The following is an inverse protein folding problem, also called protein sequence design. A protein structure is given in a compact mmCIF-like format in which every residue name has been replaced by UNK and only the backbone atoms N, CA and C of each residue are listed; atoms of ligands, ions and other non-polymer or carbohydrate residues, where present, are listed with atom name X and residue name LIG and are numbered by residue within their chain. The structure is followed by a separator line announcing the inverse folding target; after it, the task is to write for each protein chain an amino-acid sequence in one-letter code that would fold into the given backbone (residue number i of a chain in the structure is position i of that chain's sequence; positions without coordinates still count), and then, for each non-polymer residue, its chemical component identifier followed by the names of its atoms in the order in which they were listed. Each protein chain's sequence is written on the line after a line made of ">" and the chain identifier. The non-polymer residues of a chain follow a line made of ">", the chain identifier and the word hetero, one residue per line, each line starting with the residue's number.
data_IF_100626741430
#
_entry.id   IF_100626741430
#
_cell.length_a   1.000
_cell.length_b   1.000
_cell.length_c   1.000
_cell.angle_alpha   90.00
_cell.angle_beta   90.00
_cell.angle_gamma   90.00
#
_symmetry.space_group_name_H-M   'P 1'
#
loop_
_entity.id
_entity.type
_entity.pdbx_description
1 polymer ?
#
# COMPACT_ATOMS: atom_id res chain seq x y z
N UNK A 1 32.37 15.26 -45.08
CA UNK A 1 32.84 16.67 -44.33
C UNK A 1 31.92 16.81 -43.71
N UNK A 2 30.89 16.11 -43.59
CA UNK A 2 29.37 16.23 -42.93
C UNK A 2 29.50 15.66 -41.29
N UNK A 3 30.24 14.43 -41.27
CA UNK A 3 30.14 13.79 -40.09
C UNK A 3 31.08 13.91 -39.15
N UNK A 4 32.51 14.65 -39.52
CA UNK A 4 33.19 14.93 -38.27
C UNK A 4 32.85 16.40 -37.56
N UNK A 5 32.11 17.21 -38.48
CA UNK A 5 31.78 18.44 -37.41
C UNK A 5 29.97 17.79 -36.39
N UNK A 6 29.71 16.82 -36.78
CA UNK A 6 28.79 15.81 -35.64
C UNK A 6 29.89 15.19 -34.65
N UNK A 7 31.35 14.97 -34.72
CA UNK A 7 32.15 14.61 -33.72
C UNK A 7 33.08 15.25 -32.79
N UNK A 8 32.86 16.22 -33.24
CA UNK A 8 33.38 17.58 -32.28
C UNK A 8 32.68 18.55 -31.53
N UNK A 9 31.66 17.32 -31.63
CA UNK A 9 30.04 18.13 -30.98
C UNK A 9 30.50 17.69 -29.10
N UNK A 10 30.74 17.94 -28.13
CA UNK A 10 30.99 17.20 -26.54
C UNK A 10 29.88 17.29 -26.14
N UNK A 11 28.66 17.99 -26.55
CA UNK A 11 26.75 17.43 -26.13
C UNK A 11 26.25 15.82 -26.93
N UNK A 12 27.15 14.97 -28.25
CA UNK A 12 26.65 14.19 -28.59
C UNK A 12 27.00 12.84 -27.73
N UNK A 13 27.96 12.54 -27.36
CA UNK A 13 27.92 11.50 -26.42
C UNK A 13 27.16 11.28 -25.31
N UNK A 14 27.27 12.84 -24.83
CA UNK A 14 26.09 12.70 -23.14
C UNK A 14 24.58 12.72 -23.94
N UNK A 15 24.17 13.69 -24.89
CA UNK A 15 22.61 13.23 -25.57
C UNK A 15 22.44 11.96 -26.00
N UNK A 16 23.55 11.30 -26.79
CA UNK A 16 23.22 9.99 -27.04
C UNK A 16 22.89 8.68 -25.61
N UNK A 17 23.95 8.91 -24.74
CA UNK A 17 24.09 7.99 -23.85
C UNK A 17 22.64 8.73 -22.93
N UNK A 18 21.75 10.21 -22.52
CA UNK A 18 20.89 10.41 -22.19
C UNK A 18 19.68 9.92 -23.06
N UNK A 19 19.73 9.48 -24.12
CA UNK A 19 18.68 8.56 -24.99
C UNK A 19 18.50 7.31 -24.99
N UNK A 20 19.96 6.57 -25.02
CA UNK A 20 19.93 5.04 -24.27
C UNK A 20 19.74 5.07 -22.85
N UNK A 21 19.69 5.66 -21.95
CA UNK A 21 19.28 5.51 -20.74
C UNK A 21 18.03 5.65 -20.66
N UNK A 22 17.44 6.20 -21.13
CA UNK A 22 16.51 6.60 -20.91
C UNK A 22 15.61 5.40 -21.85
N UNK A 23 15.42 5.27 -23.23
CA UNK A 23 15.12 4.08 -23.80
C UNK A 23 15.11 2.99 -23.24
N UNK A 24 16.17 2.22 -22.63
CA UNK A 24 16.64 1.22 -22.18
C UNK A 24 16.11 0.82 -20.69
N UNK A 25 15.75 2.25 -19.77
CA UNK A 25 14.67 2.00 -18.51
C UNK A 25 13.53 2.38 -19.03
N UNK A 26 12.95 2.64 -20.05
CA UNK A 26 11.24 2.81 -20.31
C UNK A 26 11.27 1.28 -21.01
N UNK A 27 11.79 0.65 -21.80
CA UNK A 27 12.20 -0.38 -22.26
C UNK A 27 11.95 -1.60 -20.93
N UNK A 28 12.70 -1.61 -20.38
CA UNK A 28 12.52 -2.68 -19.03
C UNK A 28 11.14 -2.22 -18.53
N UNK A 29 11.06 -1.73 -17.54
CA UNK A 29 9.37 -1.20 -17.24
C UNK A 29 8.15 -1.97 -18.38
N UNK A 30 8.41 -1.51 -19.38
CA UNK A 30 7.50 -2.11 -20.46
C UNK A 30 7.31 -3.70 -20.31
N UNK A 31 8.16 -4.19 -20.47
CA UNK A 31 8.38 -5.19 -20.24
C UNK A 31 8.24 -5.77 -18.66
N UNK A 32 8.38 -5.47 -17.65
CA UNK A 32 8.25 -6.04 -16.86
C UNK A 32 6.65 -6.09 -16.24
N UNK A 33 6.03 -5.30 -16.78
CA UNK A 33 4.35 -5.28 -16.90
C UNK A 33 3.79 -5.30 -18.11
N UNK A 34 4.24 -5.63 -19.40
CA UNK A 34 3.70 -5.78 -20.31
C UNK A 34 4.01 -7.33 -21.26
N UNK A 35 3.35 -8.37 -21.93
CA UNK A 35 1.66 -8.32 -22.17
C UNK A 35 1.23 -8.82 -20.20
N UNK A 36 -0.16 -8.25 -20.59
CA UNK A 36 -0.85 -8.63 -18.94
C UNK A 36 -1.01 -9.86 -19.49
N UNK A 37 -1.77 -10.32 -20.48
CA UNK A 37 -2.13 -11.78 -20.71
C UNK A 37 -0.86 -12.69 -21.55
N UNK A 38 -0.73 -13.67 -20.59
CA UNK A 38 0.13 -14.22 -21.65
C UNK A 38 0.40 -15.05 -23.18
N UNK A 39 1.29 -14.31 -24.32
CA UNK A 39 0.35 -14.35 -25.66
C UNK A 39 1.32 -15.54 -25.72
N UNK A 40 0.81 -16.67 -26.60
CA UNK A 40 1.46 -17.92 -26.75
C UNK A 40 2.00 -17.56 -28.13
N UNK A 41 3.18 -18.00 -28.74
CA UNK A 41 3.95 -17.82 -29.46
C UNK A 41 3.72 -18.74 -30.49
N UNK A 42 3.15 -18.95 -31.82
CA UNK A 42 3.63 -20.42 -31.95
C UNK A 42 3.99 -20.30 -33.73
N UNK A 43 5.21 -20.89 -33.81
CA UNK A 43 5.81 -21.28 -35.29
C UNK A 43 5.57 -22.43 -35.82
N UNK A 44 4.97 -22.78 -37.12
CA UNK A 44 4.66 -23.32 -37.89
C UNK A 44 3.83 -24.94 -36.89
N UNK A 45 2.59 -24.75 -36.13
CA UNK A 45 2.17 -25.24 -35.19
C UNK A 45 2.58 -25.75 -33.84
N UNK A 46 3.72 -25.25 -33.89
CA UNK A 46 4.73 -25.64 -32.33
C UNK A 46 5.18 -24.47 -31.89
N UNK A 47 4.76 -24.69 -30.68
CA UNK A 47 4.55 -24.00 -29.03
C UNK A 47 6.35 -23.31 -29.16
N UNK A 48 6.72 -22.23 -29.61
CA UNK A 48 7.86 -21.90 -29.51
C UNK A 48 8.04 -20.84 -27.73
N UNK A 49 7.62 -20.36 -27.99
CA UNK A 49 7.65 -19.43 -26.11
C UNK A 49 6.01 -18.41 -25.56
N UNK A 50 6.11 -18.45 -24.95
CA UNK A 50 4.99 -17.29 -24.30
C UNK A 50 5.33 -16.16 -23.73
N UNK A 51 5.15 -15.06 -24.26
CA UNK A 51 5.81 -13.66 -23.67
C UNK A 51 4.65 -13.66 -23.07
N UNK A 52 4.71 -12.80 -21.52
CA UNK A 52 4.29 -12.47 -20.83
C UNK A 52 4.94 -11.88 -19.57
N UNK A 53 4.83 -10.26 -19.24
CA UNK A 53 5.59 -9.38 -18.35
C UNK A 53 5.80 -10.01 -17.48
N UNK A 54 7.25 -10.09 -16.59
CA UNK A 54 7.79 -10.57 -15.89
C UNK A 54 7.20 -10.54 -14.24
N UNK A 55 6.58 -9.52 -14.36
CA UNK A 55 6.11 -9.28 -13.06
C UNK A 55 4.69 -9.87 -12.95
N UNK A 56 4.17 -9.70 -14.14
CA UNK A 56 2.73 -10.72 -13.88
C UNK A 56 2.82 -12.05 -14.38
N UNK A 57 3.87 -12.44 -14.65
CA UNK A 57 4.03 -13.87 -14.49
C UNK A 57 4.07 -14.60 -13.17
N UNK A 58 4.47 -13.42 -12.22
CA UNK A 58 5.03 -13.71 -10.50
C UNK A 58 3.67 -13.36 -9.86
N UNK A 59 2.50 -13.54 -10.32
CA UNK A 59 1.41 -13.03 -9.84
C UNK A 59 1.65 -13.30 -7.97
N UNK A 60 1.70 -15.03 -8.01
CA UNK A 60 1.80 -15.35 -6.76
C UNK A 60 3.07 -15.20 -5.55
N UNK A 61 4.31 -14.78 -6.16
CA UNK A 61 5.21 -14.30 -5.50
C UNK A 61 5.05 -13.11 -4.97
N UNK A 62 4.45 -12.09 -5.84
CA UNK A 62 4.12 -10.63 -5.75
C UNK A 62 3.10 -10.45 -4.97
N UNK A 63 1.64 -11.27 -4.82
CA UNK A 63 0.70 -11.23 -3.90
C UNK A 63 0.93 -11.23 -2.45
N UNK A 64 1.92 -12.69 -2.27
CA UNK A 64 2.30 -12.88 -0.79
C UNK A 64 3.53 -11.58 -0.29
N UNK A 65 4.43 -11.09 -1.06
CA UNK A 65 5.05 -9.95 -0.81
C UNK A 65 4.36 -8.64 -0.20
N UNK A 66 3.40 -8.42 -1.06
CA UNK A 66 2.60 -7.13 -1.41
C UNK A 66 1.45 -7.39 0.43
N UNK A 67 1.34 -8.04 0.12
CA UNK A 67 -0.19 -8.87 1.37
C UNK A 67 0.46 -8.42 2.84
N UNK A 68 1.67 -8.51 3.07
CA UNK A 68 2.82 -8.72 3.75
C UNK A 68 2.98 -7.28 3.86
N UNK A 69 3.46 -6.55 2.96
CA UNK A 69 3.60 -5.08 3.43
C UNK A 69 2.48 -4.22 3.56
N UNK A 70 1.17 -4.77 2.74
CA UNK A 70 0.29 -3.55 3.13
C UNK A 70 -0.35 -4.14 4.68
N UNK A 71 0.36 -5.10 4.87
CA UNK A 71 -0.80 -5.25 6.59
C UNK A 71 0.11 -5.15 7.58
N UNK A 72 1.26 -4.92 7.28
CA UNK A 72 2.21 -4.38 7.82
C UNK A 72 2.19 -2.59 8.09
N UNK A 73 1.94 -2.34 6.96
CA UNK A 73 2.13 -0.77 6.51
C UNK A 73 0.69 -0.19 6.81
N UNK A 74 -0.31 -0.87 6.92
CA UNK A 74 -1.72 0.10 6.62
C UNK A 74 -3.10 -0.65 6.72
N UNK A 75 -2.62 -2.30 7.39
CA UNK A 75 -3.89 -3.00 7.25
C UNK A 75 -3.52 -3.94 8.79
N UNK A 76 -3.38 -3.35 9.56
CA UNK A 76 -3.05 -4.23 10.95
C UNK A 76 -4.35 -3.74 11.82
N UNK A 77 -3.80 -4.84 12.78
CA UNK A 77 -5.17 -4.12 14.07
C UNK A 77 -4.99 -3.15 14.82
N UNK A 78 -3.51 -2.67 14.46
CA UNK A 78 -3.04 -1.20 15.53
C UNK A 78 -3.60 -0.47 14.86
N UNK A 79 -3.28 0.39 13.75
CA UNK A 79 -4.16 1.22 12.86
C UNK A 79 -5.74 1.15 12.33
N UNK A 80 -5.91 -0.13 12.57
CA UNK A 80 -7.75 -0.16 12.92
C UNK A 80 -8.47 0.22 13.90
N UNK A 81 -7.52 -0.19 14.87
CA UNK A 81 -7.78 0.45 16.04
C UNK A 81 -7.88 1.53 16.68
N UNK A 82 -7.03 2.33 16.01
CA UNK A 82 -5.88 3.91 16.39
C UNK A 82 -7.27 4.62 15.50
N UNK A 83 -7.90 4.18 14.48
CA UNK A 83 -8.32 5.13 13.48
C UNK A 83 -10.24 4.63 13.70
N UNK A 84 -10.06 3.65 14.73
CA UNK A 84 -11.78 4.08 15.51
C UNK A 84 -11.83 4.61 16.83
N UNK A 85 -10.93 4.71 17.43
CA UNK A 85 -10.47 5.32 18.67
C UNK A 85 -10.50 6.95 18.21
N UNK A 86 -9.69 7.28 17.70
CA UNK A 86 -9.12 8.86 17.32
C UNK A 86 -9.09 9.49 15.91
N UNK A 87 -9.83 8.20 14.77
CA UNK A 87 -9.53 9.07 13.82
C UNK A 87 -11.30 9.56 13.89
N UNK A 88 -11.76 10.26 12.13
CA UNK A 88 -12.78 10.99 11.93
C UNK A 88 -14.33 10.31 12.86
N UNK A 89 -14.40 9.49 12.88
CA UNK A 89 -15.27 8.75 13.40
C UNK A 89 -15.21 8.45 14.56
N UNK A 90 -14.15 8.54 15.07
CA UNK A 90 -14.31 8.24 16.78
C UNK A 90 -15.23 8.86 17.83
N UNK A 91 -16.14 9.80 17.01
CA UNK A 91 -17.39 10.08 18.09
C UNK A 91 -18.55 9.51 17.94
N UNK A 92 -18.87 8.98 16.70
CA UNK A 92 -19.79 8.26 16.44
C UNK A 92 -19.55 6.93 16.81
N UNK A 93 -18.52 6.54 17.53
CA UNK A 93 -17.86 5.04 17.76
C UNK A 93 -18.33 5.01 19.13
N UNK A 94 -17.42 6.20 19.53
CA UNK A 94 -18.07 6.45 21.39
C UNK A 94 -19.46 6.98 21.87
N UNK A 95 -20.03 7.62 21.00
CA UNK A 95 -21.30 7.79 21.01
C UNK A 95 -22.50 6.17 21.38
N UNK A 96 -22.05 5.48 20.11
CA UNK A 96 -22.96 4.01 20.25
C UNK A 96 -22.40 3.08 20.84
N UNK A 97 -21.25 2.95 21.83
CA UNK A 97 -20.48 2.60 22.83
C UNK A 97 -21.26 3.08 24.41
N UNK A 98 -21.32 4.87 24.65
CA UNK A 98 -22.19 5.27 25.71
C UNK A 98 -24.12 4.83 25.11
N UNK A 99 -24.12 4.99 24.47
CA UNK A 99 -25.67 4.45 24.17
C UNK A 99 -25.55 2.81 24.53
N UNK A 100 -25.06 2.13 23.96
CA UNK A 100 -25.22 0.54 24.64
C UNK A 100 -24.99 0.38 26.14
N UNK A 101 -23.78 1.30 26.53
CA UNK A 101 -23.60 0.99 27.96
C UNK A 101 -24.63 1.35 28.83
N UNK A 102 -25.42 2.49 28.79
CA UNK A 102 -26.20 3.50 29.04
C UNK A 102 -27.72 2.01 29.20
N UNK A 103 -27.86 1.27 27.91
CA UNK A 103 -29.32 0.60 27.75
C UNK A 103 -28.40 -0.71 28.76
N UNK A 104 -27.59 -1.15 28.67
CA UNK A 104 -26.99 -1.98 29.57
C UNK A 104 -27.37 -1.81 31.25
N UNK A 105 -26.99 -0.62 31.85
CA UNK A 105 -27.23 -0.18 33.03
C UNK A 105 -28.86 -0.18 33.13
N UNK A 106 -29.88 0.16 31.89
CA UNK A 106 -30.86 0.40 32.47
C UNK A 106 -31.59 -1.34 32.42
N UNK A 107 -31.36 -2.14 31.64
CA UNK A 107 -31.51 -3.37 31.33
C UNK A 107 -31.08 -4.28 33.14
N UNK A 108 -30.06 -3.45 33.69
CA UNK A 108 -29.61 -4.49 34.73
C UNK A 108 -29.99 -4.21 35.91
N UNK A 109 -30.38 -2.84 35.81
CA UNK A 109 -31.40 -2.64 36.97
C UNK A 109 -33.28 -2.82 36.43
N UNK A 110 -33.51 -2.73 35.39
CA UNK A 110 -34.69 -2.52 35.33
C UNK A 110 -35.84 -2.39 36.31
N UNK A 111 -37.10 -3.07 36.79
CA UNK A 111 -37.87 -3.14 37.69
C UNK A 111 -37.26 -2.35 38.79
N UNK A 112 -35.64 -2.40 39.46
CA UNK A 112 -35.42 -2.18 40.77
C UNK A 112 -34.85 -1.10 40.63
N UNK A 113 -34.67 -0.12 39.77
CA UNK A 113 -34.64 1.62 38.96
C UNK A 113 -34.87 2.08 40.19
N UNK A 114 -36.40 1.94 40.04
CA UNK A 114 -37.29 2.73 41.34
C UNK A 114 -36.91 2.80 42.84
N UNK A 115 -36.61 1.41 43.23
CA UNK A 115 -35.53 1.46 44.26
C UNK A 115 -34.33 2.14 44.67
N UNK A 116 -33.44 1.87 43.56
CA UNK A 116 -31.81 2.56 43.69
C UNK A 116 -32.26 3.59 43.72
N UNK A 117 -33.25 4.64 43.02
CA UNK A 117 -33.78 6.05 42.68
C UNK A 117 -33.67 6.44 44.22
N UNK A 118 -34.98 5.53 45.13
CA UNK A 118 -34.98 6.00 46.13
C UNK A 118 -34.54 6.50 47.59
N UNK A 119 -33.65 4.96 47.14
CA UNK A 119 -32.56 5.13 48.24
C UNK A 119 -31.07 5.96 47.58
N UNK A 120 -30.86 6.35 47.01
CA UNK A 120 -29.51 6.99 46.36
C UNK A 120 -30.11 8.48 46.42
N UNK A 121 -31.14 9.08 45.90
CA UNK A 121 -31.27 9.88 45.34
C UNK A 121 -31.09 9.78 43.58
N UNK A 122 -31.64 10.57 42.59
CA UNK A 122 -31.83 10.41 41.29
C UNK A 122 -30.55 10.94 40.86
N UNK A 123 -30.68 12.36 40.94
CA UNK A 123 -29.34 13.24 40.90
C UNK A 123 -28.15 12.44 41.29
N UNK A 124 -28.11 11.98 42.24
CA UNK A 124 -26.68 11.24 42.56
C UNK A 124 -26.69 9.83 41.31
N UNK A 125 -27.63 9.33 41.43
CA UNK A 125 -28.10 7.86 41.04
C UNK A 125 -27.44 8.10 39.52
N UNK A 126 -28.17 9.29 38.88
CA UNK A 126 -27.11 9.68 37.24
C UNK A 126 -26.00 10.49 37.44
N UNK A 127 -25.38 10.40 38.47
CA UNK A 127 -23.54 11.14 38.09
C UNK A 127 -23.13 9.97 38.23
N UNK A 128 -23.36 8.41 39.16
CA UNK A 128 -22.79 7.67 39.21
C UNK A 128 -22.99 6.77 37.24
N UNK A 129 -24.10 7.06 37.05
CA UNK A 129 -24.37 6.14 35.73
C UNK A 129 -23.18 7.08 34.59
N UNK A 130 -23.19 8.61 34.96
CA UNK A 130 -22.41 9.24 34.20
C UNK A 130 -20.80 8.97 33.84
N UNK A 131 -20.38 8.84 35.26
CA UNK A 131 -18.83 8.66 35.97
C UNK A 131 -18.96 7.04 35.12
N UNK A 132 -19.64 6.02 35.63
CA UNK A 132 -18.96 4.74 34.82
C UNK A 132 -19.11 4.68 33.35
N UNK A 133 -19.84 5.51 32.72
CA UNK A 133 -20.19 5.35 31.43
C UNK A 133 -18.75 6.04 30.62
N UNK A 134 -18.60 7.35 31.51
CA UNK A 134 -17.50 7.82 30.97
C UNK A 134 -16.02 7.17 31.51
N UNK A 135 -15.68 6.86 32.19
CA UNK A 135 -14.58 5.77 33.26
C UNK A 135 -14.68 4.81 32.06
N UNK A 136 -15.87 3.97 31.55
CA UNK A 136 -15.51 2.79 30.20
C UNK A 136 -15.24 3.74 29.31
N UNK A 137 -15.66 4.43 28.64
CA UNK A 137 -14.85 4.73 27.41
C UNK A 137 -13.21 5.31 27.32
N UNK A 138 -12.80 6.11 28.66
CA UNK A 138 -12.05 6.02 28.93
C UNK A 138 -10.84 5.17 28.76
N UNK A 139 -10.99 4.28 29.65
CA UNK A 139 -10.53 2.83 29.74
C UNK A 139 -10.62 2.04 28.65
N UNK A 140 -11.49 1.87 27.62
CA UNK A 140 -11.43 1.47 26.30
C UNK A 140 -10.04 1.41 25.78
N UNK A 141 -9.60 2.85 26.02
CA UNK A 141 -8.49 2.97 24.95
C UNK A 141 -7.03 2.54 25.67
N UNK A 142 -7.08 2.23 27.13
CA UNK A 142 -5.99 1.16 27.98
C UNK A 142 -6.16 0.08 27.72
N UNK A 143 -7.45 -0.84 27.21
CA UNK A 143 -7.81 -2.16 27.42
C UNK A 143 -7.55 -2.60 25.93
N UNK A 144 -7.82 -1.70 24.81
CA UNK A 144 -7.86 -1.96 23.68
C UNK A 144 -6.10 -3.09 22.78
N UNK A 145 -5.52 -2.19 23.05
CA UNK A 145 -3.94 -2.50 22.81
C UNK A 145 -3.97 -3.86 23.20
N UNK A 146 -4.51 -4.06 24.13
CA UNK A 146 -4.10 -5.76 24.89
C UNK A 146 -4.67 -6.77 23.72
N UNK A 147 -5.84 -6.73 23.04
CA UNK A 147 -6.34 -7.27 21.85
C UNK A 147 -5.76 -7.19 20.44
N UNK A 148 -4.80 -6.43 21.11
CA UNK A 148 -3.82 -6.32 19.24
C UNK A 148 -3.71 -7.92 18.78
N UNK A 149 -2.96 -8.40 19.33
CA UNK A 149 -2.32 -9.75 18.86
C UNK A 149 -3.70 -10.46 18.35
N UNK A 150 -4.47 -10.96 19.41
CA UNK A 150 -6.10 -11.41 19.27
C UNK A 150 -6.80 -10.90 17.96
N UNK A 151 -7.10 -9.93 17.83
CA UNK A 151 -7.03 -9.21 16.62
C UNK A 151 -6.30 -9.88 15.55
N UNK A 152 -5.12 -9.41 14.69
CA UNK A 152 -4.29 -9.51 13.81
C UNK A 152 -4.56 -11.63 13.70
N UNK A 153 -4.34 -12.19 14.46
CA UNK A 153 -4.88 -13.50 14.49
C UNK A 153 -5.81 -13.93 14.09
N UNK A 154 -7.10 -13.58 14.52
CA UNK A 154 -8.40 -13.38 14.08
C UNK A 154 -8.67 -13.37 12.64
N UNK A 155 -8.51 -12.00 12.90
CA UNK A 155 -9.08 -11.47 11.17
C UNK A 155 -7.81 -12.00 9.96
N UNK A 156 -6.62 -12.87 10.52
CA UNK A 156 -5.99 -13.34 9.01
C UNK A 156 -5.94 -12.24 7.94
N UNK A 157 -5.40 -10.69 8.37
CA UNK A 157 -5.65 -10.06 7.63
C UNK A 157 -4.84 -10.49 5.70
N UNK A 158 -3.71 -10.67 6.21
CA UNK A 158 -2.75 -11.15 5.31
C UNK A 158 -2.91 -12.01 4.21
N UNK A 159 -2.79 -13.33 5.14
CA UNK A 159 -3.84 -14.24 4.15
C UNK A 159 -4.76 -14.22 3.56
N UNK A 160 -5.83 -13.33 3.97
CA UNK A 160 -7.03 -12.83 3.41
C UNK A 160 -6.61 -12.06 2.33
N UNK A 161 -5.78 -11.07 2.34
CA UNK A 161 -5.71 -10.36 0.53
C UNK A 161 -4.75 -11.21 0.46
N UNK A 162 -3.43 -11.80 0.45
CA UNK A 162 -3.08 -12.75 -0.51
C UNK A 162 -3.68 -13.70 -1.20
N UNK A 163 -4.58 -14.51 -0.38
CA UNK A 163 -5.77 -14.96 -1.63
C UNK A 163 -6.42 -14.26 -1.96
N UNK A 164 -7.05 -13.45 -2.13
CA UNK A 164 -7.96 -12.33 -2.80
C UNK A 164 -6.97 -12.39 -4.12
N UNK A 165 -5.61 -11.71 -3.97
CA UNK A 165 -4.46 -10.99 -4.85
C UNK A 165 -4.84 -12.36 -5.89
N UNK A 166 -4.42 -13.35 -5.10
CA UNK A 166 -3.75 -14.27 -6.21
C UNK A 166 -4.78 -14.98 -7.21
N UNK A 167 -6.13 -14.91 -6.66
CA UNK A 167 -7.36 -15.23 -7.26
C UNK A 167 -7.70 -14.21 -8.25
N UNK A 168 -6.86 -13.05 -8.61
CA UNK A 168 -7.43 -12.34 -9.41
C UNK A 168 -7.15 -12.47 -10.78
N UNK A 169 -7.90 -12.26 -11.76
CA UNK A 169 -7.27 -11.98 -13.59
C UNK A 169 -6.23 -11.05 -13.36
N UNK A 170 -5.30 -11.79 -14.76
CA UNK A 170 -4.31 -11.09 -14.57
C UNK A 170 -4.56 -9.00 -14.99
N UNK A 171 -5.52 -9.03 -15.57
CA UNK A 171 -5.96 -7.61 -15.40
C UNK A 171 -6.80 -6.55 -14.39
N UNK A 172 -7.14 -7.74 -13.75
CA UNK A 172 -7.44 -6.89 -11.83
C UNK A 172 -6.55 -6.79 -11.59
N UNK A 173 -5.38 -7.87 -11.58
CA UNK A 173 -4.38 -8.02 -11.06
C UNK A 173 -3.56 -6.38 -11.09
N UNK A 174 -2.59 -6.19 -12.21
CA UNK A 174 -2.40 -5.40 -12.70
C UNK A 174 -2.91 -3.83 -12.53
N UNK A 175 -4.46 -3.94 -12.44
CA UNK A 175 -5.23 -2.24 -12.09
C UNK A 175 -4.86 -2.33 -10.47
N UNK A 176 -4.55 -3.16 -9.86
CA UNK A 176 -4.74 -2.84 -8.69
C UNK A 176 -3.06 -2.65 -8.12
N UNK A 177 -2.06 -3.27 -8.95
CA UNK A 177 -0.94 -2.91 -8.27
C UNK A 177 0.39 -1.70 -9.24
N UNK A 178 -0.12 -1.47 -10.87
CA UNK A 178 0.45 -0.33 -11.61
C UNK A 178 0.12 0.89 -10.53
N UNK A 179 -1.23 1.30 -10.31
CA UNK A 179 -1.32 2.56 -9.61
C UNK A 179 -0.24 2.67 -8.09
N UNK A 180 0.23 2.14 -7.74
CA UNK A 180 1.15 1.74 -6.99
C UNK A 180 2.79 2.27 -7.21
N UNK A 181 2.67 1.75 -8.63
CA UNK A 181 4.17 2.21 -8.77
C UNK A 181 4.15 2.96 -10.38
N UNK A 182 3.12 3.63 -10.81
CA UNK A 182 3.17 4.63 -11.82
C UNK A 182 3.61 5.71 -11.35
N UNK A 183 3.83 6.05 -10.53
CA UNK A 183 4.64 7.74 -10.05
C UNK A 183 5.94 7.30 -10.01
N UNK A 184 6.26 6.37 -9.45
CA UNK A 184 8.02 6.14 -9.28
C UNK A 184 8.99 5.52 -10.96
N UNK A 185 7.45 5.36 -11.92
CA UNK A 185 8.24 4.82 -13.25
C UNK A 185 8.84 6.11 -14.15
N UNK A 186 8.17 7.25 -13.87
CA UNK A 186 8.42 8.51 -14.68
C UNK A 186 9.88 8.84 -13.92
N UNK A 187 10.07 8.94 -12.44
CA UNK A 187 11.51 9.00 -11.82
C UNK A 187 12.10 8.07 -12.46
N UNK A 188 12.10 7.09 -12.28
CA UNK A 188 13.35 5.71 -12.50
C UNK A 188 13.68 5.79 -14.20
N UNK A 189 12.93 6.49 -15.40
CA UNK A 189 13.28 6.50 -16.36
C UNK A 189 13.89 8.12 -16.23
N UNK A 190 13.65 8.67 -15.75
CA UNK A 190 14.29 10.15 -15.81
C UNK A 190 15.98 10.08 -14.99
N UNK A 191 15.77 9.20 -14.18
CA UNK A 191 17.22 9.13 -13.27
C UNK A 191 17.96 8.13 -14.33
N UNK A 192 17.30 7.30 -15.13
CA UNK A 192 18.37 6.28 -16.29
C UNK A 192 18.87 7.08 -17.52
N UNK A 193 17.95 8.26 -17.82
CA UNK A 193 18.61 9.14 -18.58
C UNK A 193 19.10 9.81 -17.98
N UNK A 194 19.36 10.58 -16.58
CA UNK A 194 20.20 11.19 -16.51
C UNK A 194 21.48 10.49 -16.24
N UNK A 195 22.06 9.23 -15.56
CA UNK A 195 22.74 8.64 -15.88
C UNK A 195 23.41 8.27 -16.91
N UNK A 196 22.44 8.20 -17.74
CA UNK A 196 23.43 7.57 -19.41
C UNK A 196 24.00 9.49 -20.02
N UNK A 197 23.35 10.12 -19.20
CA UNK A 197 24.07 11.80 -19.73
C UNK A 197 25.54 11.62 -18.98
N UNK A 198 25.27 11.16 -17.61
CA UNK A 198 26.79 11.60 -16.92
C UNK A 198 27.81 10.55 -17.63
N UNK A 199 27.38 9.07 -17.64
CA UNK A 199 28.41 8.61 -18.81
C UNK A 199 28.64 8.78 -19.81
N UNK A 200 27.63 9.39 -20.62
CA UNK A 200 27.90 10.31 -21.78
C UNK A 200 29.45 11.22 -21.80
N UNK A 201 29.24 12.03 -20.62
CA UNK A 201 29.95 12.94 -20.39
C UNK A 201 31.78 12.51 -19.93
N UNK A 202 31.65 11.56 -19.06
CA UNK A 202 32.57 10.68 -18.56
C UNK A 202 33.01 10.29 -20.21
N UNK A 203 32.68 9.67 -20.90
CA UNK A 203 33.04 8.88 -22.05
C UNK A 203 33.85 10.21 -23.00
N UNK A 204 33.12 11.20 -23.23
CA UNK A 204 33.85 12.23 -24.25
C UNK A 204 34.85 12.65 -23.11
N UNK A 205 34.91 12.92 -21.54
CA UNK A 205 36.07 13.48 -21.35
C UNK A 205 37.24 12.04 -21.43
N UNK A 206 37.39 11.08 -21.38
CA UNK A 206 38.45 10.06 -21.32
C UNK A 206 38.53 10.25 -22.36
N UNK A 207 37.50 10.61 -23.88
CA UNK A 207 37.97 10.47 -25.39
C UNK A 207 38.91 11.22 -25.67
N UNK A 208 38.21 12.84 -25.09
CA UNK A 208 39.38 13.89 -25.44
C UNK A 208 40.49 13.30 -24.71
N UNK A 209 40.96 13.03 -23.42
CA UNK A 209 42.36 12.66 -23.11
C UNK A 209 43.20 12.10 -23.75
N UNK A 210 42.32 10.67 -24.02
CA UNK A 210 43.19 9.97 -25.14
C UNK A 210 43.51 9.68 -26.44
N UNK A 211 42.73 10.57 -27.12
CA UNK A 211 43.17 11.29 -28.35
C UNK A 211 43.90 12.62 -28.62
N UNK A 212 44.41 13.24 -27.34
CA UNK A 212 44.76 14.69 -27.34
C UNK A 212 46.23 14.38 -26.66
#
# INVERSE_FOLDING_TARGET
>A
SLIYAFYDAFWVLPAFGFLVGWATNFLALFVIFNPVKPIEIRVCGWHACTLHGVFMKRQDEVSTEFSKVVCEVFVNAVHLWEEMLFGEKSEAFFQLLRKHTNTFIDELLGSKKVFVNLLLGTDKFERIRAGMVNELCAEFENVIPYGYAYTDEAMRMQETIEEKMKGLSPEDFEGVLHPAFEEDEIKLIAVGGLFGAIIGLIQEYIFSFLVG
#
